data_IF_668913696253
#
_entry.id   IF_668913696253
#
_cell.length_a   1.000
_cell.length_b   1.000
_cell.length_c   1.000
_cell.angle_alpha   90.00
_cell.angle_beta   90.00
_cell.angle_gamma   90.00
#
_symmetry.space_group_name_H-M   'P 1'
#
loop_
_entity.id
_entity.type
_entity.pdbx_description
1 polymer ?
#
# COMPACT_ATOMS: atom_id res chain seq x y z
N UNK A 1 1.62 4.54 35.89
CA UNK A 1 2.69 4.42 34.65
C UNK A 1 4.36 4.18 35.12
N UNK A 2 4.64 5.70 35.16
CA UNK A 2 6.58 5.98 35.28
C UNK A 2 6.88 5.20 36.41
N UNK A 3 6.00 5.04 37.74
CA UNK A 3 6.44 4.24 39.29
C UNK A 3 6.58 2.63 38.77
N UNK A 4 5.32 2.30 38.04
CA UNK A 4 5.30 0.86 37.79
C UNK A 4 5.91 0.40 36.78
N UNK A 5 6.68 1.34 36.00
CA UNK A 5 7.77 0.97 34.39
C UNK A 5 9.27 1.10 34.25
N UNK A 6 9.28 2.16 35.21
CA UNK A 6 10.66 2.52 35.81
C UNK A 6 11.45 1.42 36.19
N UNK A 7 12.88 1.37 36.10
CA UNK A 7 14.13 0.63 36.78
C UNK A 7 15.01 1.66 37.36
N UNK A 8 16.57 1.61 37.24
CA UNK A 8 17.55 1.43 37.31
C UNK A 8 17.42 2.08 36.06
N UNK A 9 17.73 0.98 34.97
CA UNK A 9 18.37 1.46 33.96
C UNK A 9 17.02 2.02 32.66
N UNK A 10 15.98 2.39 32.85
CA UNK A 10 15.16 2.97 32.04
C UNK A 10 14.09 3.84 33.26
N UNK A 11 13.65 5.48 32.53
CA UNK A 11 12.65 6.28 33.43
C UNK A 11 11.39 6.10 32.36
N UNK A 12 10.84 5.32 32.47
CA UNK A 12 8.84 5.13 31.71
C UNK A 12 8.33 6.47 32.27
N UNK A 13 8.69 7.97 31.58
CA UNK A 13 7.64 9.01 31.22
C UNK A 13 6.64 9.22 30.20
N UNK A 14 5.54 8.95 31.03
CA UNK A 14 4.75 9.13 29.30
C UNK A 14 4.37 10.59 29.37
N UNK A 15 5.01 11.32 27.50
CA UNK A 15 4.29 12.43 27.48
C UNK A 15 3.07 12.28 26.78
N UNK A 16 2.12 11.52 26.52
CA UNK A 16 1.21 11.65 25.96
C UNK A 16 0.54 9.98 25.74
N UNK A 17 -1.01 9.86 25.45
CA UNK A 17 -1.54 8.87 25.84
C UNK A 17 -2.68 9.15 25.26
N UNK A 18 -3.03 8.08 24.43
CA UNK A 18 -4.43 8.33 23.66
C UNK A 18 -4.65 6.37 22.94
N UNK A 19 -6.61 6.33 23.62
CA UNK A 19 -7.22 5.06 23.29
C UNK A 19 -7.42 5.27 21.41
N UNK A 20 -7.03 4.25 20.99
CA UNK A 20 -7.43 3.72 19.29
C UNK A 20 -8.90 4.22 18.86
N UNK A 21 -9.30 3.26 19.84
CA UNK A 21 -11.18 3.15 19.63
C UNK A 21 -11.80 4.28 20.23
N UNK A 22 -12.78 4.90 20.28
CA UNK A 22 -13.91 5.60 20.80
C UNK A 22 -14.07 4.36 22.05
N UNK A 23 -14.53 5.56 23.42
CA UNK A 23 -15.29 4.76 24.68
C UNK A 23 -16.38 4.25 24.18
N UNK A 24 -16.95 3.12 24.67
CA UNK A 24 -18.10 1.93 24.48
C UNK A 24 -18.23 1.27 26.02
N UNK A 25 -19.21 1.29 26.13
CA UNK A 25 -19.59 0.97 27.69
C UNK A 25 -19.61 -0.98 27.49
N UNK A 26 -19.84 -1.48 26.58
CA UNK A 26 -19.95 -2.43 26.53
C UNK A 26 -18.09 -3.39 25.88
N UNK A 27 -17.52 -2.41 25.79
CA UNK A 27 -15.90 -2.57 25.31
C UNK A 27 -15.06 -2.87 26.60
N UNK A 28 -14.69 -4.19 26.96
CA UNK A 28 -13.98 -4.01 28.24
C UNK A 28 -12.66 -4.01 28.33
N UNK A 29 -11.97 -3.80 26.83
CA UNK A 29 -10.64 -3.69 26.80
C UNK A 29 -10.40 -2.80 25.33
N UNK A 30 -9.41 -2.54 25.61
CA UNK A 30 -9.11 -1.65 24.19
C UNK A 30 -7.45 -1.49 24.26
N UNK A 31 -7.10 -1.02 22.72
CA UNK A 31 -5.77 -0.34 22.70
C UNK A 31 -4.98 1.02 22.60
N UNK A 32 -4.00 1.25 22.85
CA UNK A 32 -3.78 2.16 23.64
C UNK A 32 -2.75 2.84 22.82
N UNK A 33 -2.04 3.93 22.43
CA UNK A 33 -0.97 4.79 22.47
C UNK A 33 -0.33 5.49 23.21
N UNK A 34 0.66 4.89 24.11
CA UNK A 34 1.59 5.50 25.10
C UNK A 34 2.53 5.94 24.18
N UNK A 35 2.95 7.00 24.29
CA UNK A 35 4.02 7.90 23.85
C UNK A 35 5.22 8.35 25.09
N UNK A 36 6.16 7.70 25.01
CA UNK A 36 7.26 8.26 26.08
C UNK A 36 7.95 9.27 26.03
N UNK A 37 8.60 9.45 26.49
CA UNK A 37 9.98 10.95 26.52
C UNK A 37 10.98 10.60 25.33
N UNK A 38 11.71 9.25 26.31
CA UNK A 38 12.71 8.84 25.04
C UNK A 38 12.41 7.76 24.38
N UNK A 39 13.44 7.65 23.82
CA UNK A 39 13.30 5.88 22.89
C UNK A 39 13.73 5.23 23.41
N UNK A 40 15.03 5.22 24.38
CA UNK A 40 15.32 4.05 24.86
C UNK A 40 14.48 3.67 25.61
N UNK A 41 13.54 4.33 26.69
CA UNK A 41 13.03 3.45 27.49
C UNK A 41 11.77 2.94 27.14
N UNK A 42 11.24 3.47 25.53
CA UNK A 42 10.36 2.52 25.02
C UNK A 42 10.58 1.53 24.52
N UNK A 43 12.10 1.04 23.83
CA UNK A 43 12.72 0.30 23.28
C UNK A 43 12.52 -0.48 24.22
N UNK A 44 12.92 -0.11 25.70
CA UNK A 44 13.28 -1.23 27.38
C UNK A 44 11.68 -1.58 27.10
N UNK A 45 10.25 -0.73 27.18
CA UNK A 45 8.78 -1.70 27.44
C UNK A 45 9.00 -2.80 26.27
N UNK A 46 9.16 -2.50 24.89
CA UNK A 46 9.22 -3.25 24.24
C UNK A 46 9.84 -4.46 23.94
N UNK A 47 11.20 -4.65 24.48
CA UNK A 47 11.82 -5.48 24.79
C UNK A 47 11.13 -6.48 25.88
N UNK A 48 11.21 -6.13 26.97
CA UNK A 48 9.99 -6.63 28.19
C UNK A 48 9.00 -7.52 27.58
N UNK A 49 8.05 -6.71 26.84
CA UNK A 49 6.93 -7.37 26.31
C UNK A 49 5.81 -6.52 26.73
N UNK A 50 5.75 -6.29 28.32
CA UNK A 50 4.20 -5.86 28.75
C UNK A 50 4.33 -4.66 29.30
N UNK A 51 3.70 -3.17 29.48
CA UNK A 51 3.76 -2.02 30.24
C UNK A 51 2.48 -2.25 31.17
N UNK A 52 3.23 -2.20 32.64
CA UNK A 52 2.13 -1.88 33.41
C UNK A 52 1.28 -0.91 33.96
N UNK A 53 0.26 -0.78 34.69
CA UNK A 53 -0.92 0.22 34.45
C UNK A 53 -1.41 -0.12 36.02
N UNK A 54 -0.92 0.06 37.23
CA UNK A 54 -1.57 -0.05 38.29
C UNK A 54 -1.26 -1.78 38.59
N UNK A 55 -2.24 -2.21 38.87
CA UNK A 55 -2.11 -3.97 39.35
C UNK A 55 -3.10 -4.69 37.89
N UNK A 56 -2.59 -4.11 36.63
CA UNK A 56 -2.95 -4.84 35.56
C UNK A 56 -1.61 -4.67 34.22
N UNK A 57 -1.38 -5.38 34.30
CA UNK A 57 -0.61 -4.93 32.51
C UNK A 57 -1.01 -5.36 31.27
N UNK A 58 -0.42 -4.85 30.52
CA UNK A 58 -0.67 -4.77 28.60
C UNK A 58 0.72 -4.73 27.70
N UNK A 59 0.20 -5.91 27.27
CA UNK A 59 1.28 -5.86 25.64
C UNK A 59 1.28 -5.41 25.14
N UNK A 60 2.73 -4.82 24.57
CA UNK A 60 3.20 -3.82 23.86
C UNK A 60 4.14 -3.99 22.62
N UNK A 61 3.67 -3.21 21.65
CA UNK A 61 4.30 -3.46 20.36
C UNK A 61 5.04 -2.07 19.36
N UNK A 62 5.63 -1.58 18.92
CA UNK A 62 5.65 -0.29 18.26
C UNK A 62 4.78 0.02 17.45
N UNK A 63 4.29 1.29 17.87
CA UNK A 63 2.92 1.78 17.52
C UNK A 63 3.38 2.15 16.22
N UNK A 64 3.19 1.57 15.12
CA UNK A 64 3.05 1.95 13.33
C UNK A 64 1.96 2.63 13.23
N UNK A 65 2.08 4.03 13.16
CA UNK A 65 1.55 4.84 11.82
C UNK A 65 1.06 4.68 10.97
N UNK A 66 0.05 3.84 10.69
CA UNK A 66 -0.39 3.38 9.04
C UNK A 66 -0.82 4.22 8.24
N UNK A 67 -0.60 4.86 7.59
CA UNK A 67 -0.90 5.64 6.45
C UNK A 67 -2.42 5.17 6.33
N UNK A 68 -3.61 6.27 6.50
CA UNK A 68 -4.83 5.70 6.01
C UNK A 68 -5.09 5.42 4.36
N UNK A 69 -4.70 4.79 3.82
CA UNK A 69 -4.50 5.10 2.44
C UNK A 69 -5.27 4.35 1.89
N UNK A 70 -6.18 3.68 2.26
CA UNK A 70 -7.88 3.33 1.83
C UNK A 70 -8.69 4.17 1.89
N UNK A 71 -9.82 3.90 1.33
CA UNK A 71 -10.63 5.19 0.80
C UNK A 71 -11.70 4.69 2.00
N UNK A 72 -12.46 6.04 2.40
CA UNK A 72 -13.09 6.05 3.86
C UNK A 72 -14.83 4.86 3.33
N UNK A 73 -14.74 3.78 4.02
CA UNK A 73 -16.29 3.21 4.32
C UNK A 73 -17.28 3.89 4.22
N UNK A 74 -17.29 5.05 4.16
CA UNK A 74 -18.67 5.95 4.30
C UNK A 74 -18.69 6.64 2.69
N UNK A 75 -18.05 7.79 2.91
CA UNK A 75 -18.32 8.63 1.51
C UNK A 75 -16.73 8.04 0.89
N UNK A 76 -16.40 7.10 0.70
CA UNK A 76 -15.21 6.62 -0.56
C UNK A 76 -14.35 7.96 -0.54
N UNK A 77 -13.90 8.84 -0.09
CA UNK A 77 -12.45 9.41 -0.20
C UNK A 77 -11.35 9.53 0.44
N UNK A 78 -10.27 9.51 0.16
CA UNK A 78 -9.05 9.72 1.13
C UNK A 78 -9.46 10.60 2.22
N UNK A 79 -7.71 9.51 3.05
CA UNK A 79 -7.40 10.76 4.20
C UNK A 79 -8.03 10.63 5.52
N UNK A 80 -9.50 9.77 5.41
CA UNK A 80 -9.81 9.64 6.68
C UNK A 80 -10.35 8.31 6.82
N UNK A 81 -11.08 7.44 8.02
CA UNK A 81 -11.84 7.04 8.39
C UNK A 81 -13.30 7.37 8.82
N UNK A 82 -14.24 5.85 8.44
CA UNK A 82 -15.50 6.36 8.60
C UNK A 82 -16.03 6.46 9.77
N UNK A 83 -15.04 6.11 11.12
CA UNK A 83 -15.69 6.94 12.13
C UNK A 83 -15.61 8.35 12.54
N UNK A 84 -14.58 9.07 11.61
CA UNK A 84 -14.31 10.06 11.66
C UNK A 84 -14.83 10.94 10.45
N UNK A 85 -15.85 10.74 9.95
CA UNK A 85 -16.32 11.01 8.20
C UNK A 85 -17.59 11.56 8.75
N UNK A 86 -17.70 12.90 8.27
CA UNK A 86 -18.70 14.00 8.56
C UNK A 86 -19.31 14.00 7.20
N UNK A 87 -19.05 13.46 6.20
CA UNK A 87 -19.71 13.97 4.64
C UNK A 87 -20.45 12.90 4.31
N UNK A 88 -21.18 13.04 3.33
CA UNK A 88 -22.51 11.95 2.92
C UNK A 88 -21.99 10.97 2.04
N UNK A 89 -22.76 9.80 2.61
CA UNK A 89 -22.07 8.56 1.64
C UNK A 89 -22.37 8.64 0.41
N UNK A 90 -21.18 8.36 -0.15
CA UNK A 90 -21.26 7.65 -1.68
C UNK A 90 -21.16 6.53 -2.04
N UNK A 91 -21.17 6.11 -3.10
CA UNK A 91 -20.47 4.96 -4.14
C UNK A 91 -19.21 4.70 -4.58
N UNK A 92 -18.32 3.65 -4.19
CA UNK A 92 -17.02 3.49 -4.76
C UNK A 92 -16.93 3.23 -6.46
N UNK A 93 -18.10 2.73 -6.85
CA UNK A 93 -17.93 2.78 -7.75
C UNK A 93 -18.67 3.90 -9.06
N UNK A 94 -19.50 4.32 -8.31
CA UNK A 94 -20.49 5.66 -9.47
C UNK A 94 -20.57 6.99 -8.76
N UNK A 95 -20.08 6.75 -7.37
CA UNK A 95 -20.02 8.47 -6.52
C UNK A 95 -21.35 8.66 -6.32
N UNK A 96 -22.93 8.29 -6.45
CA UNK A 96 -23.72 8.75 -5.77
C UNK A 96 -23.97 8.03 -4.86
N UNK A 97 -25.50 8.55 -4.01
CA UNK A 97 -25.87 8.34 -2.50
C UNK A 97 -26.21 7.17 -2.39
N UNK A 98 -25.78 6.37 -2.20
CA UNK A 98 -25.71 4.89 -1.89
C UNK A 98 -24.57 4.39 -1.38
N UNK A 99 -24.62 2.95 -0.73
CA UNK A 99 -23.00 1.90 -0.85
C UNK A 99 -22.94 1.51 -1.83
N UNK A 100 -21.97 0.66 -2.09
CA UNK A 100 -21.26 0.00 -3.37
C UNK A 100 -22.38 -1.59 -3.67
N UNK A 101 -22.77 -2.14 -2.43
CA UNK A 101 -23.74 -3.04 -2.74
C UNK A 101 -24.81 -2.86 -3.11
N UNK A 102 -25.53 -1.46 -3.34
CA UNK A 102 -26.90 -1.28 -4.17
C UNK A 102 -26.08 -0.18 -4.82
N UNK A 103 -25.73 -0.83 -5.94
CA UNK A 103 -25.07 -0.18 -7.16
C UNK A 103 -25.69 -0.61 -8.38
N UNK A 104 -26.76 0.03 -8.92
CA UNK A 104 -27.31 -0.14 -10.55
C UNK A 104 -26.22 0.12 -11.53
N UNK A 105 -25.28 1.06 -11.07
CA UNK A 105 -24.51 2.03 -12.45
C UNK A 105 -23.43 1.08 -12.88
N UNK A 106 -22.73 0.02 -12.42
CA UNK A 106 -21.42 -0.54 -12.62
C UNK A 106 -20.48 -0.16 -13.31
N UNK A 107 -21.44 0.10 -14.86
CA UNK A 107 -20.49 0.17 -16.24
C UNK A 107 -20.03 1.62 -16.34
N UNK A 108 -20.68 2.18 -15.56
CA UNK A 108 -20.10 3.89 -15.65
C UNK A 108 -19.67 4.50 -14.51
N UNK A 109 -18.57 3.72 -14.21
CA UNK A 109 -17.53 4.55 -12.87
C UNK A 109 -17.37 5.89 -13.34
N UNK A 110 -17.32 6.58 -11.68
CA UNK A 110 -17.00 7.66 -11.44
C UNK A 110 -16.03 8.05 -9.90
N UNK A 111 -15.15 8.37 -9.98
CA UNK A 111 -14.02 8.31 -8.74
C UNK A 111 -14.56 9.11 -7.91
N UNK A 112 -15.20 8.76 -6.55
CA UNK A 112 -15.57 9.83 -5.35
C UNK A 112 -14.44 10.72 -5.08
N UNK A 113 -13.07 10.71 -4.78
CA UNK A 113 -12.37 11.14 -4.56
C UNK A 113 -12.23 12.67 -5.57
N UNK A 114 -11.62 12.53 -7.05
CA UNK A 114 -11.34 12.62 -8.11
C UNK A 114 -12.49 13.57 -8.89
N UNK A 115 -13.45 12.32 -8.95
CA UNK A 115 -14.51 12.87 -10.04
C UNK A 115 -14.16 12.55 -11.57
N UNK A 116 -12.79 11.77 -12.14
CA UNK A 116 -12.96 10.93 -13.24
C UNK A 116 -13.46 9.71 -13.71
N UNK A 117 -13.37 9.31 -14.76
CA UNK A 117 -14.14 7.88 -15.14
C UNK A 117 -13.58 6.73 -14.84
N UNK A 118 -13.16 6.39 -13.56
CA UNK A 118 -12.62 5.14 -12.86
C UNK A 118 -13.11 4.89 -11.66
N UNK A 119 -12.83 3.50 -10.64
CA UNK A 119 -13.26 3.36 -9.33
C UNK A 119 -12.55 4.12 -8.84
N UNK A 120 -12.58 4.25 -6.85
CA UNK A 120 -11.90 4.64 -5.92
C UNK A 120 -10.57 4.01 -5.73
N UNK A 121 -10.38 2.43 -6.45
CA UNK A 121 -8.97 2.06 -6.15
C UNK A 121 -8.30 1.78 -6.92
N UNK A 122 -8.58 2.50 -8.10
CA UNK A 122 -7.52 2.46 -9.12
C UNK A 122 -6.11 3.46 -8.35
N UNK A 123 -5.05 2.60 -8.53
CA UNK A 123 -3.80 3.34 -8.58
C UNK A 123 -3.18 4.65 -9.30
N UNK A 124 -4.45 4.66 -9.97
CA UNK A 124 -3.60 6.03 -11.29
C UNK A 124 -4.18 6.63 -11.02
N UNK A 125 -5.33 6.98 -9.88
CA UNK A 125 -5.63 8.21 -9.04
C UNK A 125 -4.75 9.05 -8.87
N UNK A 126 -5.03 10.43 -9.77
CA UNK A 126 -4.04 11.39 -8.53
C UNK A 126 -4.32 11.84 -7.37
N UNK A 127 -5.63 11.53 -7.07
CA UNK A 127 -5.66 11.50 -5.70
C UNK A 127 -5.27 10.25 -4.66
N UNK A 128 -5.09 9.35 -5.08
CA UNK A 128 -4.78 7.87 -4.20
C UNK A 128 -3.20 8.65 -3.41
N UNK A 129 -3.55 7.79 -2.38
CA UNK A 129 -2.21 8.28 -1.87
C UNK A 129 -0.93 7.50 -2.38
N UNK A 130 -0.80 6.56 -2.74
CA UNK A 130 -0.18 5.89 -3.36
C UNK A 130 0.02 5.94 -4.62
N UNK A 131 -0.51 6.91 -5.33
CA UNK A 131 -0.12 7.69 -7.03
C UNK A 131 1.17 7.71 -7.58
N UNK A 132 1.74 8.35 -6.78
CA UNK A 132 3.31 8.57 -6.95
C UNK A 132 4.18 7.51 -7.12
N UNK A 133 3.79 6.15 -6.88
CA UNK A 133 4.55 4.90 -6.37
C UNK A 133 4.50 4.39 -7.70
N UNK A 134 3.12 4.56 -7.74
CA UNK A 134 2.19 3.95 -8.93
C UNK A 134 3.45 4.18 -10.37
N UNK A 135 2.80 5.39 -10.52
CA UNK A 135 3.49 6.47 -11.55
C UNK A 135 4.62 6.24 -11.91
N UNK A 136 5.71 6.05 -10.28
CA UNK A 136 7.67 5.80 -11.10
C UNK A 136 7.55 4.19 -11.59
N UNK A 137 6.51 3.18 -10.77
CA UNK A 137 6.89 2.04 -11.01
C UNK A 137 6.60 2.11 -12.65
N UNK A 138 5.90 2.53 -12.66
CA UNK A 138 5.54 2.19 -14.29
C UNK A 138 6.95 2.86 -15.58
N UNK A 139 6.73 4.09 -15.20
CA UNK A 139 7.96 4.86 -15.65
C UNK A 139 9.25 3.95 -15.51
N UNK A 140 9.63 3.41 -14.61
CA UNK A 140 10.65 2.38 -14.50
C UNK A 140 10.89 1.01 -15.24
N UNK A 141 9.50 0.47 -15.56
CA UNK A 141 9.54 -0.86 -15.91
C UNK A 141 9.37 -0.36 -17.62
N UNK A 142 8.57 0.74 -17.89
CA UNK A 142 8.39 1.04 -19.47
C UNK A 142 10.15 1.43 -19.98
N UNK A 143 10.91 1.93 -19.10
CA UNK A 143 12.48 2.31 -19.14
C UNK A 143 12.80 0.80 -19.60
N UNK A 144 12.71 -0.01 -18.51
CA UNK A 144 13.16 -1.45 -18.90
C UNK A 144 12.93 -1.81 -20.31
N UNK A 145 11.37 -2.47 -20.65
CA UNK A 145 10.94 -2.09 -21.56
C UNK A 145 11.61 -2.37 -22.91
N UNK A 146 12.06 -0.47 -23.17
CA UNK A 146 12.84 -0.15 -24.02
C UNK A 146 13.88 -0.23 -24.32
N UNK A 147 14.35 -0.63 -23.04
CA UNK A 147 16.05 -1.08 -22.80
C UNK A 147 15.92 -2.58 -23.37
N UNK A 148 15.27 -3.31 -22.74
CA UNK A 148 15.13 -4.92 -23.57
C UNK A 148 14.56 -4.79 -25.45
N UNK A 149 13.88 -3.72 -25.51
CA UNK A 149 13.66 -3.81 -27.11
C UNK A 149 14.86 -3.42 -28.19
N UNK A 150 15.92 -2.64 -27.44
CA UNK A 150 17.47 -1.91 -27.99
C UNK A 150 18.18 -2.81 -28.24
N UNK A 151 18.00 -4.00 -26.92
CA UNK A 151 19.04 -5.12 -27.38
C UNK A 151 18.25 -6.11 -28.23
N UNK A 152 17.35 -6.51 -28.57
CA UNK A 152 16.39 -7.53 -28.52
C UNK A 152 16.93 -6.79 -30.63
N UNK A 153 16.75 -5.77 -31.21
CA UNK A 153 17.29 -5.52 -32.41
C UNK A 153 18.49 -5.28 -32.54
N UNK A 154 19.33 -5.33 -31.23
CA UNK A 154 21.19 -5.46 -31.86
C UNK A 154 21.25 -7.20 -32.36
N UNK A 155 20.47 -7.54 -31.77
CA UNK A 155 20.49 -9.44 -32.14
C UNK A 155 20.24 -9.07 -33.59
N UNK A 156 19.21 -9.11 -33.82
CA UNK A 156 18.65 -8.86 -34.91
C UNK A 156 19.64 -8.64 -36.08
N UNK A 157 19.82 -7.61 -36.04
CA UNK A 157 21.27 -6.53 -37.26
C UNK A 157 22.51 -7.55 -37.52
N UNK A 158 22.20 -8.63 -36.09
CA UNK A 158 24.03 -9.47 -36.98
C UNK A 158 23.81 -10.65 -37.50
N UNK A 159 22.42 -10.68 -38.03
CA UNK A 159 22.10 -12.01 -39.20
C UNK A 159 22.10 -11.89 -40.33
N UNK A 160 22.23 -10.58 -40.76
CA UNK A 160 21.66 -9.87 -41.78
C UNK A 160 23.00 -9.92 -43.00
N UNK A 161 23.78 -10.72 -43.58
CA UNK A 161 24.92 -10.67 -44.41
C UNK A 161 25.59 -11.96 -44.74
N UNK A 162 24.98 -12.46 -46.14
CA UNK A 162 25.48 -12.76 -46.98
C UNK A 162 24.63 -13.96 -48.04
N UNK A 163 24.20 -13.44 -48.86
CA UNK A 163 23.84 -13.75 -50.21
C UNK A 163 24.34 -14.45 -51.30
N UNK A 164 23.80 -15.17 -52.23
CA UNK A 164 24.34 -15.57 -53.49
C UNK A 164 25.03 -16.88 -53.88
N UNK A 165 24.94 -17.53 -54.77
CA UNK A 165 23.97 -18.60 -55.49
C UNK A 165 24.68 -19.42 -56.45
N UNK A 166 24.37 -20.28 -56.70
CA UNK A 166 24.61 -21.15 -57.95
C UNK A 166 24.26 -22.37 -57.97
N UNK A 167 23.37 -23.33 -59.05
CA UNK A 167 23.47 -23.85 -60.24
C UNK A 167 23.13 -25.37 -59.67
N UNK A 168 22.34 -25.90 -59.76
CA UNK A 168 21.87 -27.80 -60.11
C UNK A 168 22.41 -28.14 -60.84
N UNK A 169 22.48 -29.66 -60.48
CA UNK A 169 22.74 -30.91 -61.87
C UNK A 169 22.57 -32.06 -60.36
N UNK A 170 21.67 -33.21 -61.05
CA UNK A 170 22.20 -34.54 -60.53
C UNK A 170 22.81 -35.41 -61.80
N UNK A 171 23.44 -36.54 -61.61
CA UNK A 171 23.66 -37.25 -61.99
C UNK A 171 24.34 -38.63 -61.54
N UNK A 172 24.52 -39.75 -61.76
CA UNK A 172 24.53 -41.12 -61.15
C UNK A 172 26.27 -41.62 -61.48
N UNK A 173 26.76 -42.41 -61.24
CA UNK A 173 27.36 -44.16 -61.25
C UNK A 173 29.12 -44.18 -61.59
N UNK A 174 29.58 -45.14 -61.05
CA UNK A 174 30.47 -45.77 -61.20
C UNK A 174 32.38 -45.41 -60.98
N UNK A 175 32.72 -46.50 -60.28
CA UNK A 175 33.90 -47.59 -60.25
C UNK A 175 35.05 -47.04 -61.10
N UNK A 176 36.79 -46.99 -60.31
CA UNK A 176 37.25 -48.38 -60.05
C UNK A 176 37.67 -48.32 -58.72
#
# INVERSE_FOLDING_TARGET
>A
FKADNSCETAECTVMKATWLSKADAKKKVGSMVVWLKNKVDADYLLRTGTAMFGATDAFCSPFIVRDNSGPCYHCNRYGHKQASCTSQIRCAICSKGHRRDECTNKDNPKCPACGDAHTVFDWACKLHPQHYRHVGQQKSRARQEQRGAAMDVDVNSSCGASSASGGAQVASTAST
#
